data_IF_206982923176
#
_entry.id   IF_206982923176
#
_cell.length_a   1.000
_cell.length_b   1.000
_cell.length_c   1.000
_cell.angle_alpha   90.00
_cell.angle_beta   90.00
_cell.angle_gamma   90.00
#
_symmetry.space_group_name_H-M   'P 1'
#
loop_
_entity.id
_entity.type
_entity.pdbx_description
1 polymer ?
#
# COMPACT_ATOMS: atom_id res chain seq x y z
N UNK A 1 9.24 -11.06 6.67
CA UNK A 1 9.79 -11.13 5.65
C UNK A 1 8.67 -10.42 4.71
N UNK A 2 9.11 -9.14 3.42
CA UNK A 2 8.44 -8.08 3.40
C UNK A 2 8.13 -8.87 1.77
N UNK A 3 7.24 -9.66 2.26
CA UNK A 3 6.70 -10.08 0.38
C UNK A 3 5.54 -10.79 0.66
N UNK A 4 5.10 -11.28 -1.01
CA UNK A 4 3.40 -11.97 -1.01
C UNK A 4 4.10 -13.28 -0.37
N UNK A 5 3.37 -14.27 0.35
CA UNK A 5 3.61 -15.58 0.34
C UNK A 5 3.57 -16.49 -0.63
N UNK A 6 4.45 -17.94 -0.32
CA UNK A 6 4.42 -18.14 -1.18
C UNK A 6 3.72 -19.42 -2.35
N UNK A 7 1.86 -19.61 -1.52
CA UNK A 7 0.78 -19.94 -2.02
C UNK A 7 0.55 -19.03 -2.87
N UNK A 8 0.80 -17.49 -2.89
CA UNK A 8 0.00 -16.78 -3.82
C UNK A 8 0.57 -16.61 -4.68
N UNK A 9 1.72 -16.74 -5.11
CA UNK A 9 3.44 -16.12 -5.79
C UNK A 9 3.48 -17.81 -6.65
N UNK A 10 3.46 -19.30 -5.95
CA UNK A 10 2.91 -20.14 -7.04
C UNK A 10 1.07 -19.93 -8.01
N UNK A 11 0.07 -19.73 -7.12
CA UNK A 11 -1.03 -19.27 -7.91
C UNK A 11 -1.12 -18.54 -8.98
N UNK A 12 -0.36 -17.26 -8.82
CA UNK A 12 0.05 -16.22 -10.05
C UNK A 12 1.05 -16.86 -10.87
N UNK A 13 1.76 -17.47 -10.98
CA UNK A 13 2.79 -18.27 -11.87
C UNK A 13 1.96 -19.35 -12.55
N UNK A 14 1.24 -20.11 -12.38
CA UNK A 14 0.75 -21.16 -12.41
C UNK A 14 -0.31 -20.86 -13.22
N UNK A 15 -1.54 -20.29 -12.67
CA UNK A 15 -2.68 -19.68 -13.02
C UNK A 15 -2.51 -19.89 -14.25
N UNK A 16 -3.88 -20.04 -15.41
CA UNK A 16 -4.25 -19.79 -16.57
C UNK A 16 -5.68 -19.37 -16.31
N UNK A 17 -5.29 -18.15 -16.90
CA UNK A 17 -6.76 -16.89 -16.67
C UNK A 17 -6.95 -17.12 -18.25
N UNK A 18 -7.96 -17.31 -19.42
CA UNK A 18 -8.81 -16.89 -20.01
C UNK A 18 -9.33 -15.54 -20.01
N UNK A 19 -9.48 -14.82 -20.93
CA UNK A 19 -10.40 -14.03 -21.03
C UNK A 19 -10.26 -12.21 -20.16
N UNK A 20 -9.05 -12.34 -19.49
CA UNK A 20 -8.55 -11.43 -19.09
C UNK A 20 -9.03 -10.09 -19.18
N UNK A 21 -8.43 -9.56 -20.55
CA UNK A 21 -8.53 -8.28 -21.38
C UNK A 21 -9.87 -7.76 -21.08
N UNK A 22 -9.69 -6.63 -19.99
CA UNK A 22 -10.85 -5.53 -20.19
C UNK A 22 -11.70 -6.43 -18.54
N UNK A 23 -11.24 -6.83 -17.88
CA UNK A 23 -11.56 -7.18 -16.58
C UNK A 23 -10.39 -6.24 -15.40
N UNK A 24 -11.11 -6.04 -14.33
CA UNK A 24 -10.76 -4.95 -13.87
C UNK A 24 -10.59 -6.08 -12.39
N UNK A 25 -9.23 -5.48 -11.91
CA UNK A 25 -8.50 -5.77 -10.67
C UNK A 25 -8.46 -4.90 -8.99
N UNK A 26 -8.25 -5.63 -8.11
CA UNK A 26 -8.31 -5.32 -6.54
C UNK A 26 -7.54 -5.75 -5.75
N UNK A 27 -6.34 -5.37 -5.27
CA UNK A 27 -5.01 -5.77 -5.08
C UNK A 27 -5.51 -5.29 -3.60
N UNK A 28 -5.04 -6.45 -2.89
CA UNK A 28 -5.33 -5.85 -1.20
C UNK A 28 -4.32 -6.98 -0.74
N UNK A 29 -3.38 -5.84 0.16
CA UNK A 29 -2.14 -6.54 0.78
C UNK A 29 -2.26 -6.66 2.63
N UNK A 30 -2.18 -7.87 2.81
CA UNK A 30 -2.35 -7.43 4.68
C UNK A 30 -1.20 -8.05 4.86
N UNK A 31 -0.58 -6.86 6.11
CA UNK A 31 0.43 -7.24 6.59
C UNK A 31 0.26 -7.23 8.09
N UNK A 32 0.36 -8.20 8.88
CA UNK A 32 0.62 -8.32 10.53
C UNK A 32 2.13 -7.75 11.38
N UNK A 33 2.16 -7.96 12.44
CA UNK A 33 3.07 -7.67 13.02
C UNK A 33 3.73 -6.13 12.63
N UNK A 34 4.92 -6.00 12.24
CA UNK A 34 5.80 -4.81 12.15
C UNK A 34 5.15 -3.92 10.77
N UNK A 35 4.06 -4.26 9.89
CA UNK A 35 3.45 -4.02 8.82
C UNK A 35 4.54 -3.89 7.42
N UNK A 36 5.72 -4.42 7.90
CA UNK A 36 6.63 -4.23 6.97
C UNK A 36 6.20 -5.34 5.42
N UNK A 37 6.12 -4.93 4.58
CA UNK A 37 6.26 -5.56 3.27
C UNK A 37 4.76 -5.23 2.88
N UNK A 38 4.27 -3.98 3.24
CA UNK A 38 3.04 -3.88 2.57
C UNK A 38 3.11 -3.56 1.36
N UNK A 39 3.41 -2.57 1.10
CA UNK A 39 3.80 -1.90 -0.82
C UNK A 39 4.52 -3.02 -1.14
N UNK A 40 5.46 -4.18 -1.02
CA UNK A 40 5.97 -4.67 -2.02
C UNK A 40 5.25 -6.02 -2.44
N UNK A 41 4.29 -6.23 -1.50
CA UNK A 41 3.07 -6.91 -1.21
C UNK A 41 2.01 -6.67 -2.97
N UNK A 42 1.41 -5.30 -2.40
CA UNK A 42 0.86 -4.38 -3.42
C UNK A 42 1.10 -4.47 -4.66
N UNK A 43 2.80 -4.16 -4.88
CA UNK A 43 3.29 -3.52 -6.00
C UNK A 43 3.41 -5.35 -6.80
N UNK A 44 3.74 -5.87 -6.21
CA UNK A 44 4.16 -7.43 -7.04
C UNK A 44 2.50 -7.95 -7.09
N UNK A 45 1.25 -7.99 -6.37
CA UNK A 45 -0.05 -7.83 -7.17
C UNK A 45 -0.52 -7.41 -8.60
N UNK A 46 0.18 -5.90 -8.53
CA UNK A 46 -0.68 -5.25 -9.06
C UNK A 46 0.86 -5.59 -10.66
N UNK A 47 1.89 -6.03 -10.53
CA UNK A 47 2.83 -6.28 -11.77
C UNK A 47 1.84 -7.24 -12.32
N UNK A 48 1.39 -8.54 -11.50
CA UNK A 48 0.64 -10.09 -11.75
C UNK A 48 -0.46 -8.80 -12.98
N UNK A 49 -1.42 -8.06 -12.65
CA UNK A 49 -2.28 -7.47 -13.30
C UNK A 49 -2.19 -6.85 -14.39
N UNK A 50 -0.69 -6.52 -14.39
CA UNK A 50 -0.22 -5.49 -15.83
C UNK A 50 0.02 -6.27 -16.85
N UNK A 51 0.92 -7.35 -16.15
CA UNK A 51 1.38 -8.61 -17.64
C UNK A 51 0.03 -9.34 -18.01
N UNK A 52 -1.04 -9.50 -17.09
CA UNK A 52 -2.36 -10.08 -17.96
C UNK A 52 -2.91 -9.06 -17.95
N UNK A 53 -2.62 -7.65 -18.21
CA UNK A 53 -3.93 -6.57 -19.07
C UNK A 53 -5.05 -6.45 -18.57
N UNK A 54 -5.25 -7.23 -17.11
CA UNK A 54 -6.54 -6.67 -15.65
C UNK A 54 -6.25 -5.03 -15.44
N UNK A 55 -6.70 -4.61 -15.41
CA UNK A 55 -7.36 -2.95 -15.26
C UNK A 55 -7.39 -3.61 -13.85
N UNK A 56 -6.21 -2.38 -12.95
CA UNK A 56 -5.97 -2.38 -11.40
C UNK A 56 -6.46 -1.41 -11.34
N UNK A 57 -7.55 -1.17 -9.78
CA UNK A 57 -8.09 -0.38 -9.24
C UNK A 57 -7.23 0.23 -8.24
N UNK A 58 -7.42 1.03 -7.63
CA UNK A 58 -6.51 1.73 -6.63
C UNK A 58 -6.84 0.81 -5.34
N UNK A 59 -5.48 0.16 -5.26
CA UNK A 59 -5.08 -0.64 -4.47
C UNK A 59 -5.13 -0.58 -2.86
N UNK A 60 -5.56 -1.53 -1.69
CA UNK A 60 -5.58 -1.22 -0.52
C UNK A 60 -4.41 -1.91 0.55
N UNK A 61 -3.20 -0.97 1.15
CA UNK A 61 -2.56 -1.39 2.26
C UNK A 61 -3.36 -2.04 3.43
N UNK A 62 -3.31 -3.05 4.05
CA UNK A 62 -4.01 -3.18 5.45
C UNK A 62 -2.87 -3.74 5.94
N UNK A 63 -2.75 -2.98 7.25
CA UNK A 63 -1.44 -3.43 8.46
C UNK A 63 -2.88 -3.53 9.44
N UNK A 64 -2.32 -3.94 10.55
CA UNK A 64 -2.74 -4.27 11.95
C UNK A 64 -3.35 -3.06 12.70
N UNK A 65 -2.51 -1.79 12.16
CA UNK A 65 -2.72 -0.24 12.86
C UNK A 65 -3.68 0.58 11.95
N UNK A 66 -4.29 0.06 10.60
CA UNK A 66 -5.34 0.98 9.62
C UNK A 66 -6.27 -0.42 9.38
N UNK A 67 -6.87 -2.00 10.63
CA UNK A 67 -7.59 -2.45 10.05
C UNK A 67 -9.03 -2.11 10.08
N UNK A 68 -9.14 -1.60 11.30
CA UNK A 68 -10.54 -1.40 11.02
C UNK A 68 -11.03 -0.27 9.99
N UNK A 69 -10.65 1.21 9.70
CA UNK A 69 -10.54 1.88 8.93
C UNK A 69 -10.33 1.44 7.43
N UNK A 70 -9.62 0.05 7.12
CA UNK A 70 -9.23 -0.41 6.23
C UNK A 70 -10.42 -0.91 6.19
N UNK A 71 -11.50 -1.63 6.49
CA UNK A 71 -12.65 -2.14 6.19
C UNK A 71 -13.20 -1.48 5.22
N UNK A 72 -13.69 -0.46 6.02
CA UNK A 72 -14.85 0.44 4.63
C UNK A 72 -14.26 0.88 4.08
N UNK A 73 -13.06 1.16 3.47
CA UNK A 73 -12.06 1.23 2.53
C UNK A 73 -12.45 0.53 1.45
N UNK A 74 -11.87 -0.76 1.92
CA UNK A 74 -11.93 -2.40 0.93
C UNK A 74 -13.19 -2.36 0.70
N UNK A 75 -14.29 -2.14 1.40
CA UNK A 75 -15.84 -2.62 1.26
C UNK A 75 -16.52 -1.10 -0.08
N UNK A 76 -15.92 -0.31 -0.15
CA UNK A 76 -15.95 0.81 -1.04
C UNK A 76 -15.33 0.82 -2.32
N UNK A 77 -14.12 0.10 -2.22
CA UNK A 77 -13.18 -0.44 -3.41
C UNK A 77 -14.00 -1.16 -4.19
N UNK A 78 -14.40 -2.49 -3.20
CA UNK A 78 -15.37 -3.95 -3.56
C UNK A 78 -16.50 -3.30 -4.51
N UNK A 79 -16.74 -2.42 -3.89
CA UNK A 79 -18.28 -1.51 -4.46
C UNK A 79 -18.20 -0.78 -5.89
N UNK A 80 -16.88 -0.05 -6.07
CA UNK A 80 -16.37 0.22 -7.27
C UNK A 80 -16.03 -0.72 -8.16
N UNK A 81 -15.00 -1.97 -7.86
CA UNK A 81 -14.45 -2.80 -8.96
C UNK A 81 -15.90 -3.53 -9.27
N UNK A 82 -16.85 -3.65 -8.80
CA UNK A 82 -18.44 -4.15 -9.17
C UNK A 82 -18.99 -3.50 -10.21
N UNK A 83 -18.90 -2.21 -10.20
CA UNK A 83 -19.40 -1.12 -10.83
C UNK A 83 -18.46 -0.64 -12.51
N UNK A 84 -17.20 -1.00 -12.27
CA UNK A 84 -15.81 -1.13 -13.50
C UNK A 84 -15.96 -2.19 -14.19
N UNK A 85 -16.16 -3.30 -13.60
CA UNK A 85 -16.20 -4.62 -14.36
C UNK A 85 -17.65 -4.36 -15.25
N UNK A 86 -18.67 -4.07 -15.09
CA UNK A 86 -19.52 -3.99 -16.14
C UNK A 86 -18.80 -3.14 -17.24
N UNK A 87 -18.15 -2.66 -17.39
CA UNK A 87 -17.71 -1.50 -18.15
C UNK A 87 -17.03 -2.61 -19.58
N UNK A 88 -15.56 -3.79 -18.92
CA UNK A 88 -15.16 -4.18 -19.52
C UNK A 88 -14.23 -3.36 -20.44
N UNK A 89 -13.38 -2.57 -19.98
CA UNK A 89 -12.88 -1.16 -20.65
C UNK A 89 -11.45 -2.07 -20.77
N UNK A 90 -10.85 -2.14 -22.09
CA UNK A 90 -9.63 -3.13 -22.60
C UNK A 90 -8.68 -1.68 -22.94
N UNK A 91 -7.34 -1.91 -22.35
CA UNK A 91 -6.38 -1.49 -22.58
C UNK A 91 -5.98 -0.99 -24.47
N UNK A 92 -6.40 0.29 -24.80
CA UNK A 92 -5.80 0.56 -26.34
C UNK A 92 -4.73 -0.12 -26.86
N UNK A 93 -3.30 0.33 -25.99
CA UNK A 93 -2.53 -0.28 -25.99
C UNK A 93 -1.29 -0.20 -25.16
N UNK A 94 -0.22 -0.32 -24.95
CA UNK A 94 0.92 -0.79 -23.91
C UNK A 94 1.31 0.71 -23.64
N UNK A 95 0.81 1.93 -24.22
CA UNK A 95 0.93 3.01 -23.65
C UNK A 95 -0.27 3.04 -22.64
N UNK A 96 -1.70 3.39 -23.18
CA UNK A 96 -2.69 3.35 -22.35
C UNK A 96 -2.42 2.94 -20.95
N UNK A 97 -1.80 1.28 -21.22
CA UNK A 97 -1.32 0.29 -19.89
C UNK A 97 -0.27 0.67 -19.03
N UNK A 98 0.53 1.65 -19.55
CA UNK A 98 1.71 2.20 -17.90
C UNK A 98 1.10 3.40 -17.86
N UNK A 99 0.76 4.13 -18.76
CA UNK A 99 -0.29 5.62 -18.15
C UNK A 99 -1.24 5.20 -17.04
N UNK A 100 -2.16 4.17 -17.32
CA UNK A 100 -3.12 3.76 -16.05
C UNK A 100 -2.38 3.41 -15.08
N UNK A 101 -1.06 2.66 -14.92
CA UNK A 101 -0.37 2.09 -13.30
C UNK A 101 0.09 3.03 -12.96
N UNK A 102 0.72 4.10 -13.46
CA UNK A 102 2.05 4.99 -13.42
C UNK A 102 0.89 6.08 -12.50
N UNK A 103 0.09 5.87 -12.58
CA UNK A 103 -1.27 6.89 -11.55
C UNK A 103 -2.11 6.41 -10.43
N UNK A 104 -1.38 4.96 -10.43
CA UNK A 104 -2.07 4.16 -9.15
C UNK A 104 -1.37 4.33 -7.79
N UNK A 105 -2.02 4.31 -6.62
CA UNK A 105 -1.03 4.83 -5.64
C UNK A 105 -0.02 3.37 -5.37
N UNK A 106 0.69 3.80 -4.56
CA UNK A 106 1.50 2.65 -3.71
C UNK A 106 2.85 1.79 -4.79
N UNK A 107 2.29 2.00 -6.23
CA UNK A 107 3.32 1.24 -6.89
C UNK A 107 4.82 2.01 -7.25
N UNK A 108 4.87 2.99 -7.05
CA UNK A 108 6.41 3.48 -6.67
C UNK A 108 6.38 3.58 -5.40
N UNK A 109 6.13 3.48 -4.30
CA UNK A 109 6.31 3.39 -3.69
C UNK A 109 7.98 2.92 -2.78
N UNK A 110 8.76 3.73 -2.14
CA UNK A 110 10.36 2.76 -1.72
C UNK A 110 10.10 2.36 -0.29
N UNK A 111 11.15 1.83 0.50
CA UNK A 111 11.10 1.71 2.02
C UNK A 111 10.39 2.75 2.62
N UNK A 112 11.24 4.07 2.21
CA UNK A 112 10.92 5.24 3.49
C UNK A 112 9.60 5.17 3.31
N UNK A 113 8.85 5.09 1.83
CA UNK A 113 7.48 5.72 1.60
C UNK A 113 6.59 4.70 2.27
N UNK A 114 7.41 3.44 2.45
CA UNK A 114 6.51 2.13 3.59
C UNK A 114 6.19 2.78 4.78
N UNK A 115 8.16 3.24 5.27
CA UNK A 115 8.12 3.56 6.51
C UNK A 115 6.66 4.34 7.04
N UNK A 116 7.14 5.60 6.02
CA UNK A 116 5.87 6.80 6.24
C UNK A 116 4.59 6.48 6.45
N UNK A 117 4.56 5.60 5.30
CA UNK A 117 2.89 4.89 5.92
C UNK A 117 2.52 4.26 6.97
N UNK A 118 3.28 3.38 7.26
CA UNK A 118 3.26 2.78 8.50
C UNK A 118 3.17 3.52 10.02
N UNK A 119 4.37 4.31 9.76
CA UNK A 119 4.14 6.02 10.90
C UNK A 119 2.93 6.29 11.33
N UNK A 120 2.49 6.82 9.90
CA UNK A 120 1.49 8.02 9.87
C UNK A 120 -0.20 6.73 10.20
N UNK A 121 0.35 5.46 10.18
CA UNK A 121 -1.16 4.84 10.62
C UNK A 121 -0.96 4.66 12.16
N UNK A 122 0.54 4.63 12.47
CA UNK A 122 0.63 4.77 14.49
C UNK A 122 0.55 5.86 15.03
N UNK A 123 0.86 7.07 13.95
CA UNK A 123 0.39 8.39 14.80
C UNK A 123 -1.46 8.22 14.76
N UNK A 124 -1.77 7.81 13.88
CA UNK A 124 -3.60 8.11 13.70
C UNK A 124 -3.93 7.17 15.13
N UNK A 125 -3.78 5.73 14.93
CA UNK A 125 -4.55 5.38 16.45
C UNK A 125 -3.67 5.79 17.71
N UNK A 126 -2.28 5.91 17.43
CA UNK A 126 -1.75 6.68 18.92
C UNK A 126 -2.58 8.05 19.55
N UNK A 127 -3.33 8.45 18.77
CA UNK A 127 -4.37 9.84 19.05
C UNK A 127 -3.11 10.91 19.41
N UNK A 128 -3.77 11.94 20.57
CA UNK A 128 -2.97 13.15 21.01
C UNK A 128 -2.55 12.79 22.42
N UNK A 129 -1.62 11.78 22.34
CA UNK A 129 -1.84 10.94 23.98
C UNK A 129 -0.19 11.59 23.71
N UNK A 130 0.59 12.28 25.05
CA UNK A 130 1.57 13.37 25.21
C UNK A 130 2.83 12.53 24.93
N UNK A 131 2.85 10.70 25.66
CA UNK A 131 3.94 10.03 25.71
C UNK A 131 4.37 9.82 23.72
N UNK A 132 3.48 10.11 23.10
CA UNK A 132 3.87 9.99 21.56
C UNK A 132 4.53 11.29 20.94
N UNK A 133 4.56 12.62 21.67
CA UNK A 133 4.68 13.85 20.91
C UNK A 133 5.74 13.96 20.36
N UNK A 134 6.94 13.41 20.70
CA UNK A 134 8.05 13.49 19.83
C UNK A 134 7.88 12.68 18.87
N UNK A 135 7.11 11.83 18.83
CA UNK A 135 7.45 10.94 17.80
C UNK A 135 6.70 11.19 16.33
N UNK A 136 5.37 12.01 16.84
CA UNK A 136 4.74 12.74 16.10
C UNK A 136 5.63 13.89 15.21
N UNK A 137 6.14 14.63 16.23
CA UNK A 137 7.01 15.73 15.25
C UNK A 137 8.46 14.87 14.66
N UNK A 138 9.08 14.05 14.52
CA UNK A 138 9.96 13.20 14.10
C UNK A 138 9.22 12.96 12.75
N UNK A 139 7.81 12.46 13.03
CA UNK A 139 7.35 12.11 11.46
C UNK A 139 6.81 13.31 10.51
N UNK A 140 6.10 14.36 11.47
CA UNK A 140 6.03 15.75 10.40
C UNK A 140 7.54 16.19 10.38
N UNK A 141 8.41 16.37 10.76
CA UNK A 141 9.64 16.22 10.24
C UNK A 141 9.92 15.81 8.74
N UNK A 142 10.19 14.42 9.02
CA UNK A 142 9.93 13.41 8.16
C UNK A 142 9.45 13.88 6.37
N UNK A 143 7.84 13.97 6.82
CA UNK A 143 7.05 14.69 5.59
C UNK A 143 7.49 15.80 5.28
N UNK A 144 8.07 16.96 6.04
CA UNK A 144 8.73 18.09 5.65
C UNK A 144 9.53 17.90 4.93
N UNK A 145 10.30 17.36 5.28
CA UNK A 145 11.60 17.22 4.20
C UNK A 145 11.52 15.89 3.17
N UNK A 146 10.44 15.18 2.83
CA UNK A 146 9.84 14.80 1.70
C UNK A 146 9.35 15.30 0.77
N UNK A 147 8.54 16.70 1.14
CA UNK A 147 8.49 17.61 0.36
C UNK A 147 9.38 18.45 -0.05
N UNK A 148 10.11 18.79 0.58
CA UNK A 148 11.49 19.49 0.19
C UNK A 148 12.31 18.70 -0.66
N UNK A 149 12.01 17.84 -1.25
CA UNK A 149 12.72 16.74 -1.84
C UNK A 149 14.09 15.77 -1.42
N UNK A 150 14.48 16.54 -0.09
CA UNK A 150 15.39 15.73 0.67
C UNK A 150 15.49 14.83 1.82
N UNK A 151 14.80 13.81 0.64
CA UNK A 151 14.70 11.89 0.88
C UNK A 151 15.61 11.53 2.34
N UNK A 152 16.66 11.67 1.49
CA UNK A 152 18.04 11.02 2.38
C UNK A 152 17.53 11.55 3.87
N UNK A 153 17.57 12.99 3.87
CA UNK A 153 17.71 13.30 5.36
C UNK A 153 16.18 12.98 6.48
N UNK A 154 15.10 12.72 5.18
CA UNK A 154 13.94 12.24 6.02
C UNK A 154 13.69 11.32 6.65
N UNK A 155 14.53 10.09 5.90
CA UNK A 155 15.04 8.48 6.48
C UNK A 155 15.05 8.29 8.37
N UNK A 156 16.48 9.17 8.58
CA UNK A 156 16.23 9.20 10.20
C UNK A 156 15.08 9.41 10.83
N UNK A 157 14.36 10.44 10.48
CA UNK A 157 13.47 10.96 11.13
C UNK A 157 12.07 9.90 10.98
N UNK A 158 12.26 9.63 9.78
CA UNK A 158 10.95 8.29 9.54
C UNK A 158 11.07 6.98 10.43
N UNK A 159 12.45 6.52 10.71
CA UNK A 159 12.68 5.21 11.31
C UNK A 159 12.69 5.97 12.83
N UNK A 160 12.90 6.93 13.16
CA UNK A 160 12.86 7.12 14.93
C UNK A 160 11.05 7.36 15.38
N UNK A 161 10.39 7.93 14.18
CA UNK A 161 9.22 7.94 14.33
C UNK A 161 8.38 6.80 14.34
N UNK A 162 8.48 5.70 13.65
CA UNK A 162 8.07 4.73 13.18
C UNK A 162 8.51 3.09 14.64
N UNK A 163 9.72 3.52 14.99
CA UNK A 163 10.15 2.30 16.42
C UNK A 163 9.49 3.29 17.34
N UNK A 164 9.73 4.64 17.84
CA UNK A 164 8.78 5.15 19.04
C UNK A 164 7.57 4.43 19.44
N UNK A 165 7.12 5.05 18.25
CA UNK A 165 5.67 4.68 18.06
C UNK A 165 5.16 3.07 17.95
N UNK A 166 6.04 1.74 17.72
CA UNK A 166 5.98 0.66 17.31
C UNK A 166 6.16 0.49 18.68
N UNK A 167 7.68 0.40 19.21
CA UNK A 167 7.97 -0.64 20.31
C UNK A 167 7.69 0.01 21.98
N UNK A 168 7.33 1.51 21.53
CA UNK A 168 7.17 2.31 23.08
C UNK A 168 5.74 2.36 23.45
N UNK A 169 4.93 1.70 22.34
CA UNK A 169 2.93 1.99 22.58
C UNK A 169 2.89 0.90 23.22
N UNK A 170 2.12 1.14 24.10
CA UNK A 170 1.45 0.18 24.95
C UNK A 170 1.22 -1.17 24.15
N UNK A 171 2.13 -2.66 24.47
CA UNK A 171 1.09 -3.98 23.72
C UNK A 171 -0.22 -3.96 24.14
N UNK A 172 -1.11 -3.79 23.76
CA UNK A 172 -3.02 -3.86 22.95
C UNK A 172 -2.68 -5.63 23.99
#
# INVERSE_FOLDING_TARGET
>A
MGSINGLTKDYMDTVKICDVKGKYGLGISVAGGTGRGLCSGVQTLYRFFYHRQIRGIDPTPVSRFNFENALETVAQSGRSLAELSKERKRFEGDRDRMEHYEKLPYLNFTFLDEILLLAGQLVEISGKKPAFSEARKEYDVARSLIKQGKRTEAIEHAVRAYNSLYFDAPKA
#
